data_IF_777712293679
#
_entry.id   IF_777712293679
#
_cell.length_a   1.000
_cell.length_b   1.000
_cell.length_c   1.000
_cell.angle_alpha   90.00
_cell.angle_beta   90.00
_cell.angle_gamma   90.00
#
_symmetry.space_group_name_H-M   'P 1'
#
loop_
_entity.id
_entity.type
_entity.pdbx_description
1 polymer ?
#
# COMPACT_ATOMS: atom_id res chain seq x y z
N UNK A 1 -76.72 38.43 -70.82
CA UNK A 1 -78.10 37.71 -70.35
C UNK A 1 -77.93 37.77 -68.69
N UNK A 2 -78.61 37.60 -67.52
CA UNK A 2 -78.73 37.61 -66.71
C UNK A 2 -77.80 36.22 -65.59
N UNK A 3 -77.28 36.69 -64.81
CA UNK A 3 -76.90 36.08 -63.68
C UNK A 3 -78.20 36.19 -62.89
N UNK A 4 -78.37 35.20 -62.02
CA UNK A 4 -79.33 35.03 -60.35
C UNK A 4 -78.93 33.77 -59.91
N UNK A 5 -79.30 33.28 -58.60
CA UNK A 5 -79.07 34.13 -57.17
C UNK A 5 -79.01 32.43 -56.38
N UNK A 6 -77.69 33.05 -55.52
CA UNK A 6 -77.41 32.51 -54.27
C UNK A 6 -78.04 31.33 -53.30
N UNK A 7 -77.77 30.90 -52.56
CA UNK A 7 -77.04 31.27 -51.00
C UNK A 7 -75.62 30.74 -50.18
N UNK A 8 -74.47 31.31 -49.20
CA UNK A 8 -74.12 31.47 -48.59
C UNK A 8 -74.37 30.66 -47.01
N UNK A 9 -74.02 29.88 -45.97
CA UNK A 9 -73.23 30.64 -45.27
C UNK A 9 -71.78 30.00 -44.95
N UNK A 10 -70.66 30.64 -44.57
CA UNK A 10 -70.43 31.34 -43.38
C UNK A 10 -68.93 32.36 -43.51
N UNK A 11 -69.18 33.53 -43.12
CA UNK A 11 -67.71 34.30 -42.33
C UNK A 11 -67.90 34.10 -41.04
N UNK A 12 -66.23 34.57 -40.60
CA UNK A 12 -66.15 35.48 -39.90
C UNK A 12 -65.08 34.37 -38.62
N UNK A 13 -63.86 35.11 -38.48
CA UNK A 13 -63.09 35.94 -38.92
C UNK A 13 -61.69 35.99 -37.87
N UNK A 14 -60.57 36.37 -38.54
CA UNK A 14 -59.16 36.63 -37.99
C UNK A 14 -59.10 37.73 -36.52
N UNK A 15 -58.15 37.30 -35.90
CA UNK A 15 -57.69 37.95 -35.19
C UNK A 15 -56.94 37.03 -33.66
N UNK A 16 -55.54 37.63 -33.76
CA UNK A 16 -54.49 37.96 -32.67
C UNK A 16 -53.80 36.98 -32.24
N UNK A 17 -52.35 37.67 -32.64
CA UNK A 17 -51.27 37.43 -31.31
C UNK A 17 -50.32 36.00 -31.75
N UNK A 18 -49.78 36.15 -32.75
CA UNK A 18 -48.01 36.20 -32.47
C UNK A 18 -47.62 35.56 -31.27
N UNK A 19 -46.31 34.40 -31.31
CA UNK A 19 -45.22 34.53 -30.71
C UNK A 19 -45.17 33.27 -29.36
N UNK A 20 -43.63 32.87 -29.56
CA UNK A 20 -43.41 32.01 -28.41
C UNK A 20 -43.17 30.55 -28.61
N UNK A 21 -42.60 29.50 -29.60
CA UNK A 21 -41.40 28.95 -28.91
C UNK A 21 -41.12 28.38 -28.00
N UNK A 22 -41.34 27.15 -28.18
CA UNK A 22 -39.57 26.11 -27.44
C UNK A 22 -40.09 26.22 -26.33
N UNK A 23 -40.33 25.70 -24.95
CA UNK A 23 -39.65 25.28 -23.63
C UNK A 23 -40.40 23.74 -22.76
N UNK A 24 -40.92 23.15 -23.62
CA UNK A 24 -41.41 21.73 -23.43
C UNK A 24 -40.99 20.19 -23.96
N UNK A 25 -39.61 19.85 -23.63
CA UNK A 25 -39.19 18.52 -24.60
C UNK A 25 -37.69 18.17 -23.85
N UNK A 26 -37.36 19.12 -22.76
CA UNK A 26 -35.81 18.60 -21.79
C UNK A 26 -35.70 17.71 -20.80
N UNK A 27 -36.80 17.77 -20.50
CA UNK A 27 -37.09 16.92 -18.65
C UNK A 27 -37.03 15.53 -18.79
N UNK A 28 -37.38 14.56 -20.30
CA UNK A 28 -37.47 13.66 -19.72
C UNK A 28 -36.36 12.95 -19.93
N UNK A 29 -35.62 13.40 -21.12
CA UNK A 29 -34.04 12.43 -21.55
C UNK A 29 -33.04 12.93 -20.53
N UNK A 30 -33.23 12.90 -18.76
CA UNK A 30 -32.14 13.43 -18.40
C UNK A 30 -32.09 12.36 -17.20
N UNK A 31 -33.34 11.64 -17.15
CA UNK A 31 -33.41 10.41 -15.89
C UNK A 31 -33.02 9.23 -16.34
N UNK A 32 -33.02 8.83 -17.79
CA UNK A 32 -32.29 7.31 -18.33
C UNK A 32 -31.24 7.39 -18.20
N UNK A 33 -29.92 8.58 -18.38
CA UNK A 33 -28.95 8.50 -18.16
C UNK A 33 -27.85 8.48 -16.79
N UNK A 34 -28.85 8.95 -15.59
CA UNK A 34 -28.05 8.72 -14.12
C UNK A 34 -29.01 7.40 -14.08
N UNK A 35 -29.46 6.79 -14.42
CA UNK A 35 -29.37 5.11 -14.07
C UNK A 35 -28.74 4.55 -14.62
N UNK A 36 -28.34 4.92 -16.01
CA UNK A 36 -26.75 3.97 -16.17
C UNK A 36 -25.89 3.97 -16.02
N UNK A 37 -25.35 5.30 -15.37
CA UNK A 37 -24.16 5.40 -14.55
C UNK A 37 -24.35 5.07 -13.06
N UNK A 38 -25.49 5.01 -12.20
CA UNK A 38 -25.85 3.76 -11.07
C UNK A 38 -25.29 2.45 -11.19
N UNK A 39 -25.16 2.00 -12.44
CA UNK A 39 -25.34 0.45 -12.16
C UNK A 39 -24.06 -0.28 -12.93
N UNK A 40 -22.87 0.92 -13.14
CA UNK A 40 -21.58 0.27 -13.28
C UNK A 40 -20.87 0.02 -12.28
N UNK A 41 -21.37 0.27 -11.03
CA UNK A 41 -20.53 0.93 -9.75
C UNK A 41 -20.00 -0.03 -8.33
N UNK A 42 -20.61 -1.41 -8.97
CA UNK A 42 -20.77 -1.95 -7.79
C UNK A 42 -20.37 -3.89 -7.99
N UNK A 43 -18.99 -3.91 -9.05
CA UNK A 43 -18.55 -5.21 -9.12
C UNK A 43 -16.77 -5.23 -8.96
N UNK A 44 -16.07 -4.80 -8.73
CA UNK A 44 -15.18 -4.62 -7.93
C UNK A 44 -14.66 -5.22 -6.31
N UNK A 45 -15.27 -6.54 -6.32
CA UNK A 45 -15.22 -6.75 -4.97
C UNK A 45 -13.68 -7.79 -5.29
N UNK A 46 -12.14 -6.64 -5.13
CA UNK A 46 -11.15 -7.54 -4.90
C UNK A 46 -11.27 -8.22 -3.53
N UNK A 47 -10.87 -9.39 -4.09
CA UNK A 47 -10.49 -10.63 -2.95
C UNK A 47 -9.37 -10.05 -2.53
N UNK A 48 -8.70 -9.07 -1.54
CA UNK A 48 -7.95 -9.68 -0.57
C UNK A 48 -7.43 -10.71 -0.25
N UNK A 49 -6.52 -11.41 -0.57
CA UNK A 49 -6.49 -12.67 0.16
C UNK A 49 -6.20 -12.77 1.48
N UNK A 50 -6.79 -13.15 1.99
CA UNK A 50 -7.02 -13.16 3.37
C UNK A 50 -5.40 -13.79 4.27
N UNK A 51 -4.88 -12.37 4.52
CA UNK A 51 -3.49 -13.00 5.35
C UNK A 51 -4.35 -14.35 6.44
N UNK A 52 -3.88 -15.29 6.23
CA UNK A 52 -3.51 -16.32 7.13
C UNK A 52 -2.89 -15.31 8.57
N UNK A 53 -3.07 -15.25 9.48
CA UNK A 53 -2.68 -14.38 10.09
C UNK A 53 -1.32 -15.51 10.67
N UNK A 54 0.03 -15.26 10.22
CA UNK A 54 0.95 -16.24 10.68
C UNK A 54 0.36 -16.18 12.32
N UNK A 55 1.01 -17.08 13.00
CA UNK A 55 0.78 -17.34 14.44
C UNK A 55 2.22 -16.48 14.95
N UNK A 56 1.99 -15.14 14.94
CA UNK A 56 2.89 -14.47 15.51
C UNK A 56 3.32 -14.98 17.15
N UNK A 57 4.82 -15.85 17.06
CA UNK A 57 4.98 -15.61 18.88
C UNK A 57 4.20 -14.15 19.08
N UNK A 58 4.15 -14.04 20.84
CA UNK A 58 3.92 -13.38 21.51
C UNK A 58 4.99 -12.04 21.35
N UNK A 59 4.32 -10.82 21.09
CA UNK A 59 5.10 -9.80 20.89
C UNK A 59 6.39 -9.63 22.35
N UNK A 60 6.15 -10.51 23.18
CA UNK A 60 7.52 -10.82 24.18
C UNK A 60 8.58 -11.67 23.71
N UNK A 61 8.24 -12.28 23.21
CA UNK A 61 8.78 -13.37 22.79
C UNK A 61 9.92 -12.96 21.08
N UNK A 62 8.97 -12.05 20.70
CA UNK A 62 9.97 -11.36 19.52
C UNK A 62 9.63 -10.00 19.50
N UNK A 63 10.52 -8.77 20.24
CA UNK A 63 10.23 -7.77 19.95
C UNK A 63 10.23 -6.82 18.81
N UNK A 64 9.95 -5.44 18.76
CA UNK A 64 10.03 -5.22 17.39
C UNK A 64 11.85 -4.88 17.13
N UNK A 65 11.82 -4.70 15.91
CA UNK A 65 13.83 -4.46 15.49
C UNK A 65 14.46 -3.41 15.60
N UNK A 66 15.43 -3.31 16.95
CA UNK A 66 16.17 -1.97 17.13
C UNK A 66 17.39 -2.18 16.39
N UNK A 67 17.54 -2.86 15.82
CA UNK A 67 18.82 -2.85 15.32
C UNK A 67 19.85 -3.49 15.98
N UNK A 68 19.37 -4.25 17.03
CA UNK A 68 20.57 -4.62 17.87
C UNK A 68 20.45 -6.22 17.86
N UNK A 69 20.97 -7.30 18.27
CA UNK A 69 21.86 -8.46 18.60
C UNK A 69 22.47 -9.06 19.92
N UNK A 70 21.38 -8.87 20.64
CA UNK A 70 21.07 -8.86 22.39
C UNK A 70 21.54 -9.88 22.70
N UNK A 71 21.02 -11.11 22.09
CA UNK A 71 21.66 -12.71 22.58
C UNK A 71 21.41 -13.97 21.25
N UNK A 72 22.02 -14.97 21.37
CA UNK A 72 22.37 -15.57 19.98
C UNK A 72 21.71 -15.65 19.13
N UNK A 73 20.09 -16.10 19.10
CA UNK A 73 19.19 -16.28 18.95
C UNK A 73 18.36 -15.36 18.57
N UNK A 74 18.84 -13.85 18.36
CA UNK A 74 18.23 -12.14 18.53
C UNK A 74 17.09 -12.48 19.45
N UNK A 75 15.92 -13.12 19.48
CA UNK A 75 14.76 -13.10 20.64
C UNK A 75 14.51 -14.51 21.38
N UNK A 76 13.56 -14.48 21.99
CA UNK A 76 13.21 -15.83 23.07
C UNK A 76 12.53 -16.71 22.55
N UNK A 77 11.82 -16.78 20.90
CA UNK A 77 11.56 -17.37 19.95
C UNK A 77 12.49 -17.89 18.62
N UNK A 78 14.06 -17.79 19.19
CA UNK A 78 15.18 -17.96 18.26
C UNK A 78 14.88 -17.87 17.51
N UNK A 79 13.99 -16.78 16.54
CA UNK A 79 14.03 -16.94 14.81
C UNK A 79 15.22 -16.64 14.18
N UNK A 80 15.71 -16.16 14.45
CA UNK A 80 16.87 -15.15 14.60
C UNK A 80 16.78 -14.78 13.18
N UNK A 81 15.73 -13.59 12.75
CA UNK A 81 15.13 -13.13 11.98
C UNK A 81 15.57 -11.80 12.35
N UNK A 82 15.94 -11.24 11.30
CA UNK A 82 15.93 -9.14 11.49
C UNK A 82 14.79 -8.72 10.85
N UNK A 83 13.62 -7.83 10.98
CA UNK A 83 13.22 -7.09 10.29
C UNK A 83 13.82 -5.28 9.68
N UNK A 84 15.24 -5.63 9.48
CA UNK A 84 15.72 -4.43 8.74
C UNK A 84 15.84 -5.08 7.10
N UNK A 85 15.74 -4.17 6.55
CA UNK A 85 15.60 -4.13 4.90
C UNK A 85 16.49 -3.25 4.26
N UNK A 86 17.87 -2.25 4.97
CA UNK A 86 18.82 -1.75 4.36
C UNK A 86 19.08 -2.68 3.05
N UNK A 87 19.56 -4.00 3.65
CA UNK A 87 20.01 -5.22 2.45
C UNK A 87 19.21 -5.83 1.85
N UNK A 88 18.76 -6.06 0.80
CA UNK A 88 17.92 -6.67 -0.10
C UNK A 88 18.32 -7.14 -1.48
N UNK A 89 17.40 -8.00 -1.90
CA UNK A 89 17.69 -8.76 -3.32
C UNK A 89 17.93 -7.86 -4.25
N UNK A 90 18.14 -6.42 -3.84
CA UNK A 90 18.12 -5.49 -5.48
C UNK A 90 19.88 -4.87 -4.92
N UNK A 91 20.24 -5.01 -3.66
CA UNK A 91 21.04 -4.24 -3.58
C UNK A 91 22.21 -5.15 -3.11
N UNK A 92 22.15 -6.66 -3.32
CA UNK A 92 23.20 -7.82 -1.88
C UNK A 92 24.55 -7.69 -2.51
N UNK A 93 24.04 -7.39 -4.19
CA UNK A 93 25.48 -7.80 -5.16
C UNK A 93 26.47 -6.08 -4.54
N UNK A 94 25.93 -5.20 -4.11
CA UNK A 94 27.09 -4.28 -3.74
C UNK A 94 27.86 -3.88 -2.53
N UNK A 95 27.74 -5.40 -1.44
CA UNK A 95 27.84 -5.79 -0.09
C UNK A 95 29.72 -5.34 -0.40
N UNK A 96 30.34 -4.79 0.46
CA UNK A 96 31.57 -4.38 0.97
C UNK A 96 32.53 -4.71 2.36
N UNK A 97 33.28 -5.35 2.30
CA UNK A 97 33.83 -5.70 3.75
C UNK A 97 33.93 -3.85 4.69
N UNK A 98 32.91 -3.54 5.39
CA UNK A 98 33.29 -2.30 5.60
C UNK A 98 34.59 -2.18 7.05
N UNK A 99 34.64 -3.34 8.13
CA UNK A 99 35.98 -3.69 8.36
C UNK A 99 36.54 -5.43 8.60
N UNK A 100 37.68 -5.48 9.22
CA UNK A 100 37.99 -7.04 9.72
C UNK A 100 38.77 -6.39 11.29
N UNK A 101 38.56 -7.59 12.09
CA UNK A 101 39.11 -7.06 13.43
C UNK A 101 39.50 -9.32 13.69
N UNK A 102 40.62 -9.06 13.87
CA UNK A 102 41.57 -10.45 14.23
C UNK A 102 41.47 -10.35 15.83
N UNK A 103 40.70 -11.78 16.03
CA UNK A 103 40.57 -12.29 17.53
C UNK A 103 41.70 -12.59 18.00
N UNK A 104 42.92 -13.16 17.66
CA UNK A 104 44.47 -13.27 17.66
C UNK A 104 44.26 -14.87 17.99
N UNK A 105 43.32 -15.71 17.79
CA UNK A 105 43.14 -17.27 18.50
C UNK A 105 42.99 -18.03 17.13
N UNK A 106 43.31 -19.20 16.06
CA UNK A 106 43.30 -19.52 15.35
C UNK A 106 43.04 -21.43 15.76
N UNK A 107 41.85 -21.30 16.16
CA UNK A 107 41.01 -22.38 16.64
C UNK A 107 39.20 -22.30 15.56
N UNK A 108 38.47 -23.49 16.12
CA UNK A 108 36.88 -23.49 15.81
C UNK A 108 36.41 -21.85 16.62
N UNK A 109 35.95 -21.45 15.84
CA UNK A 109 35.38 -19.81 15.94
C UNK A 109 33.49 -20.38 15.81
N UNK A 110 32.53 -20.14 16.66
CA UNK A 110 31.47 -20.91 16.91
C UNK A 110 30.37 -20.01 17.31
N UNK A 111 31.10 -18.61 18.50
CA UNK A 111 29.82 -18.06 19.38
C UNK A 111 29.71 -16.94 17.97
N UNK A 112 28.35 -16.28 18.04
CA UNK A 112 27.93 -15.68 16.94
C UNK A 112 28.22 -14.31 17.81
N UNK A 113 28.70 -13.07 17.21
CA UNK A 113 28.74 -11.41 17.90
C UNK A 113 27.71 -11.01 18.65
N UNK A 114 27.80 -10.42 19.45
CA UNK A 114 26.78 -9.91 20.48
C UNK A 114 26.62 -8.34 20.22
N UNK A 115 25.53 -7.28 19.31
CA UNK A 115 25.75 -5.92 19.26
C UNK A 115 24.49 -5.59 20.23
N UNK A 116 25.05 -4.68 21.12
CA UNK A 116 24.35 -3.98 22.00
C UNK A 116 24.64 -2.47 22.17
N UNK A 117 23.90 -1.20 21.81
CA UNK A 117 23.76 -0.05 21.85
C UNK A 117 25.15 0.06 20.43
N UNK A 118 26.20 0.69 20.99
CA UNK A 118 27.46 0.99 19.88
C UNK A 118 28.37 -0.29 20.41
N UNK A 119 28.45 -1.23 20.84
CA UNK A 119 29.34 -1.80 21.24
C UNK A 119 28.94 -3.33 20.51
N UNK A 120 30.00 -3.87 19.94
CA UNK A 120 30.03 -5.28 19.41
C UNK A 120 30.93 -5.90 20.75
N UNK A 121 30.50 -7.28 20.87
CA UNK A 121 31.02 -8.34 21.93
C UNK A 121 31.59 -9.50 21.39
N UNK A 122 32.69 -9.93 20.95
CA UNK A 122 32.97 -11.44 20.62
C UNK A 122 34.17 -12.02 21.40
N UNK A 123 33.75 -13.54 21.63
CA UNK A 123 34.41 -14.00 22.47
C UNK A 123 34.93 -15.03 21.38
N UNK A 124 36.00 -15.37 22.01
CA UNK A 124 36.82 -16.36 21.36
C UNK A 124 37.05 -17.97 21.71
N UNK A 125 37.55 -18.85 21.26
CA UNK A 125 38.12 -20.07 22.10
C UNK A 125 39.04 -20.03 22.80
N UNK A 126 38.86 -21.12 23.33
CA UNK A 126 39.96 -20.77 24.67
C UNK A 126 41.47 -20.71 24.18
N UNK A 127 41.70 -19.23 25.16
CA UNK A 127 41.96 -19.11 26.62
C UNK A 127 40.37 -18.69 26.92
N UNK A 128 39.04 -17.95 25.29
CA UNK A 128 37.76 -17.49 26.32
C UNK A 128 38.31 -16.00 26.02
N UNK A 129 38.96 -15.35 25.28
CA UNK A 129 38.97 -13.65 25.56
C UNK A 129 37.58 -13.09 24.96
N UNK A 130 37.49 -11.62 25.57
CA UNK A 130 36.01 -11.31 25.29
C UNK A 130 36.80 -10.25 24.61
N UNK A 131 36.58 -9.55 23.80
CA UNK A 131 36.53 -8.43 22.87
C UNK A 131 35.07 -7.25 23.65
N UNK A 132 35.36 -5.95 23.37
CA UNK A 132 34.55 -4.88 23.46
C UNK A 132 34.67 -4.38 21.95
N UNK A 133 33.94 -3.92 21.06
CA UNK A 133 34.35 -3.01 19.85
C UNK A 133 33.18 -1.88 19.78
N UNK A 134 33.99 -0.75 20.31
CA UNK A 134 33.33 0.33 20.12
C UNK A 134 32.85 1.37 18.78
N UNK A 135 31.47 0.54 18.10
CA UNK A 135 31.37 0.80 16.87
C UNK A 135 31.12 2.35 16.65
N UNK A 136 30.66 3.21 17.16
CA UNK A 136 30.97 4.91 17.44
C UNK A 136 32.33 5.41 16.85
N UNK A 137 33.27 4.59 16.81
CA UNK A 137 34.42 5.22 16.34
C UNK A 137 35.16 3.64 15.36
N UNK A 138 34.50 3.43 14.12
CA UNK A 138 34.47 2.11 13.29
C UNK A 138 35.97 2.74 12.27
#
# INVERSE_FOLDING_TARGET
MKGMLHPAPARVDAGHGARALATENSFRTGILSVMLLACGLFLSGASEPASAAAIAPPAAAAPPDDGQWTMPAKNYASTRFSELSEINEGNVKNLQVAFTFSTGVNKGQEAAPLVVGNNMYIVTPFPNIVYALDLSRP
#
